data_IF_779131592890
#
_entry.id   IF_779131592890
#
_cell.length_a   1.000
_cell.length_b   1.000
_cell.length_c   1.000
_cell.angle_alpha   90.00
_cell.angle_beta   90.00
_cell.angle_gamma   90.00
#
_symmetry.space_group_name_H-M   'P 1'
#
loop_
_entity.id
_entity.type
_entity.pdbx_description
1 polymer ?
#
# COMPACT_ATOMS: atom_id res chain seq x y z
N UNK A 1 27.34 -6.01 -17.85
CA UNK A 1 27.07 -7.12 -18.19
C UNK A 1 26.72 -7.99 -17.32
N UNK A 2 25.73 -8.33 -16.87
CA UNK A 2 24.31 -8.73 -17.67
C UNK A 2 22.81 -8.94 -16.96
N UNK A 3 22.26 -8.60 -17.46
CA UNK A 3 20.59 -8.78 -17.23
C UNK A 3 20.41 -9.47 -15.54
N UNK A 4 19.11 -8.19 -14.86
CA UNK A 4 17.93 -8.61 -14.12
C UNK A 4 17.37 -7.56 -14.00
N UNK A 5 17.51 -7.06 -14.18
CA UNK A 5 16.33 -5.58 -13.60
C UNK A 5 15.14 -5.65 -15.23
N UNK A 6 14.33 -6.67 -14.70
CA UNK A 6 13.40 -6.52 -15.92
C UNK A 6 11.92 -5.62 -15.07
N UNK A 7 12.30 -4.95 -15.82
CA UNK A 7 10.57 -4.06 -15.85
C UNK A 7 9.62 -4.08 -15.22
N UNK A 8 9.31 -3.44 -14.51
CA UNK A 8 7.70 -3.63 -14.41
C UNK A 8 7.31 -2.08 -13.28
N UNK A 9 6.94 -1.34 -14.93
CA UNK A 9 6.42 -0.22 -14.67
C UNK A 9 5.07 -0.02 -15.82
N UNK A 10 4.05 -0.50 -15.35
CA UNK A 10 2.49 0.44 -15.83
C UNK A 10 1.55 0.14 -14.85
N UNK A 11 1.49 1.23 -14.15
CA UNK A 11 0.10 1.51 -13.82
C UNK A 11 -0.78 3.14 -14.05
N UNK A 12 -1.56 3.49 -14.84
CA UNK A 12 -1.57 4.60 -15.10
C UNK A 12 -1.99 5.60 -14.59
N UNK A 13 -0.58 6.12 -14.70
CA UNK A 13 -0.70 7.89 -14.29
C UNK A 13 -0.27 9.14 -15.72
N UNK A 14 -1.39 9.99 -15.95
CA UNK A 14 -0.55 10.56 -16.76
C UNK A 14 0.18 11.73 -17.01
N UNK A 15 1.18 11.66 -15.78
CA UNK A 15 2.13 12.45 -15.70
C UNK A 15 3.55 12.08 -15.79
N UNK A 16 4.53 12.70 -16.70
CA UNK A 16 5.39 12.56 -17.47
C UNK A 16 6.52 12.23 -16.10
N UNK A 17 6.99 11.19 -16.09
CA UNK A 17 7.81 10.54 -14.96
C UNK A 17 9.18 10.64 -14.95
N UNK A 18 9.81 11.45 -15.71
CA UNK A 18 10.63 11.57 -16.64
C UNK A 18 11.07 13.33 -15.76
N UNK A 19 10.21 14.10 -14.65
CA UNK A 19 10.54 15.04 -14.31
C UNK A 19 10.89 14.91 -12.59
N UNK A 20 10.87 13.58 -12.75
CA UNK A 20 11.47 12.75 -11.34
C UNK A 20 13.01 12.48 -11.52
N UNK A 21 13.94 12.74 -11.39
CA UNK A 21 15.46 12.46 -11.41
C UNK A 21 15.49 11.01 -10.31
N UNK A 22 16.02 10.20 -11.20
CA UNK A 22 16.38 8.86 -10.49
C UNK A 22 16.88 9.02 -9.08
N UNK A 23 16.77 9.79 -8.29
CA UNK A 23 16.72 9.80 -6.78
C UNK A 23 16.00 8.83 -6.53
N UNK A 24 16.75 7.11 -6.10
CA UNK A 24 16.32 6.09 -5.29
C UNK A 24 15.49 6.76 -4.28
N UNK A 25 14.16 6.63 -4.36
CA UNK A 25 13.50 7.63 -3.14
C UNK A 25 13.77 6.51 -2.39
N UNK A 26 14.24 7.47 -0.72
CA UNK A 26 15.03 6.89 0.07
C UNK A 26 14.09 6.09 1.11
N UNK A 27 13.42 4.65 0.60
CA UNK A 27 12.67 3.92 1.29
C UNK A 27 13.06 3.61 2.61
N UNK A 28 14.17 3.74 2.96
CA UNK A 28 15.01 3.18 4.09
C UNK A 28 14.52 4.72 4.72
N UNK A 29 13.90 5.98 4.95
CA UNK A 29 13.92 7.04 5.50
C UNK A 29 12.27 7.49 5.44
N UNK A 30 11.48 6.74 4.65
CA UNK A 30 10.05 6.90 4.29
C UNK A 30 9.60 6.42 5.19
N UNK A 31 8.39 7.59 6.11
CA UNK A 31 7.47 6.47 7.07
C UNK A 31 5.98 5.92 6.13
N UNK A 32 6.41 4.62 5.94
CA UNK A 32 5.41 3.41 5.34
C UNK A 32 4.79 3.17 6.41
N UNK A 33 3.28 3.25 5.58
CA UNK A 33 1.96 2.69 6.60
C UNK A 33 1.63 1.34 5.47
N UNK A 34 1.46 0.54 6.70
CA UNK A 34 0.65 -0.93 5.30
C UNK A 34 -0.95 -0.56 5.71
N UNK A 35 -1.75 -0.72 5.51
CA UNK A 35 -3.58 -0.80 5.94
C UNK A 35 -4.30 -1.77 4.89
N UNK A 36 -5.48 -1.91 5.33
CA UNK A 36 -6.39 -3.08 4.44
C UNK A 36 -6.47 -3.94 5.38
N UNK A 37 -7.93 -4.86 4.91
CA UNK A 37 -8.67 -5.75 5.77
C UNK A 37 -7.96 -6.92 6.73
N UNK A 38 -8.79 -7.39 7.16
CA UNK A 38 -8.21 -8.65 7.54
C UNK A 38 -8.19 -9.44 6.82
N UNK A 39 -7.02 -10.83 6.72
CA UNK A 39 -6.90 -11.87 5.40
C UNK A 39 -5.96 -11.11 4.05
N UNK A 40 -5.92 -9.86 3.89
CA UNK A 40 -5.68 -9.71 2.80
C UNK A 40 -3.75 -9.80 2.49
N UNK A 41 -3.19 -10.16 2.99
CA UNK A 41 -2.14 -10.52 3.11
C UNK A 41 -1.02 -9.69 3.24
N UNK A 42 -1.55 -8.30 4.26
CA UNK A 42 -0.43 -7.59 4.34
C UNK A 42 1.09 -7.84 5.09
N UNK A 43 1.16 -8.84 6.45
CA UNK A 43 2.22 -9.48 6.75
C UNK A 43 2.93 -10.16 5.75
N UNK A 44 2.14 -11.00 4.78
CA UNK A 44 2.88 -11.66 3.67
C UNK A 44 3.78 -10.58 3.59
N UNK A 45 3.09 -9.46 2.68
CA UNK A 45 3.64 -8.91 1.76
C UNK A 45 4.62 -8.13 2.45
N UNK A 46 5.14 -7.69 4.02
CA UNK A 46 5.99 -7.07 4.49
C UNK A 46 7.41 -7.93 4.70
N UNK A 47 7.18 -8.98 5.09
CA UNK A 47 7.96 -10.11 4.98
C UNK A 47 8.72 -10.43 4.00
N UNK A 48 7.84 -10.90 2.52
CA UNK A 48 8.13 -11.30 1.15
C UNK A 48 8.90 -10.37 0.45
N UNK A 49 8.51 -8.90 0.59
CA UNK A 49 9.21 -7.67 -0.03
C UNK A 49 10.80 -6.94 1.26
N UNK A 50 10.35 -7.47 1.99
CA UNK A 50 11.45 -7.34 2.96
C UNK A 50 11.10 -5.65 3.19
N UNK A 51 10.33 -5.19 3.46
CA UNK A 51 9.88 -3.49 3.84
C UNK A 51 10.42 -3.03 5.23
N UNK A 52 11.30 -2.64 5.90
CA UNK A 52 11.86 -2.80 7.32
C UNK A 52 11.09 -1.78 7.76
N UNK A 53 10.50 -0.63 6.94
CA UNK A 53 9.99 1.16 7.64
C UNK A 53 8.67 0.68 7.21
N UNK A 54 7.58 0.03 7.12
CA UNK A 54 6.44 -0.61 7.12
C UNK A 54 5.71 -0.63 8.21
N UNK A 55 5.13 0.36 8.76
CA UNK A 55 4.38 -0.48 10.26
C UNK A 55 3.06 -1.15 9.80
N UNK A 56 3.11 -2.70 10.02
CA UNK A 56 1.54 -3.33 9.28
C UNK A 56 0.65 -3.51 10.86
N UNK A 57 -0.31 -2.64 10.38
CA UNK A 57 -1.68 -2.73 11.09
C UNK A 57 -2.59 -3.96 10.83
N UNK A 58 -3.08 -4.35 12.42
CA UNK A 58 -3.91 -5.17 12.25
C UNK A 58 -5.50 -4.34 11.46
N UNK A 59 -5.73 -5.72 10.61
CA UNK A 59 -7.30 -5.52 9.94
C UNK A 59 -8.53 -5.32 10.20
N UNK A 60 -8.71 -6.48 11.58
CA UNK A 60 -9.67 -6.69 11.94
C UNK A 60 -11.14 -4.90 12.42
N UNK A 61 -12.13 -5.37 12.03
CA UNK A 61 -13.11 -4.25 12.15
C UNK A 61 -12.80 -3.63 13.71
N UNK A 62 -12.58 -4.69 14.39
CA UNK A 62 -12.72 -3.37 15.90
C UNK A 62 -11.84 -3.11 16.32
N UNK A 63 -10.48 -3.16 15.71
CA UNK A 63 -9.67 -2.43 15.58
C UNK A 63 -9.07 -1.63 14.79
N UNK A 64 -9.46 -1.12 13.50
CA UNK A 64 -9.69 -0.44 12.48
C UNK A 64 -9.51 1.06 12.91
N UNK A 65 -10.38 1.77 14.03
CA UNK A 65 -10.39 2.85 14.75
C UNK A 65 -9.12 3.22 14.99
N UNK A 66 -8.03 2.43 15.26
CA UNK A 66 -6.85 2.29 15.65
C UNK A 66 -6.05 2.87 14.45
N UNK A 67 -6.30 2.53 13.15
CA UNK A 67 -5.21 3.24 12.36
C UNK A 67 -4.60 4.72 12.04
N UNK A 68 -5.88 5.34 12.54
CA UNK A 68 -5.60 6.93 12.57
C UNK A 68 -4.14 7.38 13.18
N UNK A 69 -4.18 6.61 14.26
CA UNK A 69 -2.74 6.62 15.22
C UNK A 69 -1.90 6.78 14.44
N UNK A 70 -1.47 6.10 13.51
CA UNK A 70 -1.04 5.73 12.29
C UNK A 70 -0.09 7.21 11.52
N UNK A 71 -1.30 7.54 10.91
CA UNK A 71 -1.46 8.84 9.94
C UNK A 71 -0.57 9.68 10.48
N UNK A 72 -0.18 10.51 11.08
CA UNK A 72 0.74 11.34 11.16
C UNK A 72 2.29 11.17 10.91
N UNK A 73 2.78 12.11 10.46
CA UNK A 73 4.35 11.85 9.71
C UNK A 73 4.13 10.66 8.40
N UNK A 74 2.97 10.00 8.15
CA UNK A 74 2.93 9.01 7.23
C UNK A 74 3.16 9.54 5.77
N UNK A 75 4.30 8.92 5.10
CA UNK A 75 4.71 9.69 4.09
C UNK A 75 4.44 8.83 2.53
N UNK A 76 3.78 7.60 2.71
CA UNK A 76 3.60 6.38 1.81
C UNK A 76 2.89 5.46 2.62
N UNK A 77 1.07 5.52 1.72
CA UNK A 77 0.39 4.25 2.19
C UNK A 77 0.19 2.75 1.42
N UNK A 78 0.82 1.86 2.05
CA UNK A 78 0.47 0.91 1.03
C UNK A 78 -0.70 0.21 1.45
N UNK A 79 -2.21 0.28 0.73
CA UNK A 79 -3.32 -0.36 0.91
C UNK A 79 -3.67 -1.83 -0.12
N UNK A 80 -3.47 -2.84 1.01
CA UNK A 80 -3.47 -4.10 0.90
C UNK A 80 -5.16 -4.78 0.53
N UNK A 81 -5.31 -5.14 -0.88
CA UNK A 81 -6.83 -5.69 -0.94
C UNK A 81 -6.21 -7.33 -1.58
N UNK A 82 -7.88 -8.32 -0.53
CA UNK A 82 -7.53 -9.15 -1.18
C UNK A 82 -8.43 -9.60 -2.75
N UNK A 83 -7.87 -9.78 -3.52
CA UNK A 83 -8.57 -9.83 -4.90
C UNK A 83 -9.35 -10.76 -5.41
N UNK A 84 -9.37 -11.96 -4.44
CA UNK A 84 -10.54 -12.85 -4.42
C UNK A 84 -11.87 -12.42 -3.61
N UNK A 85 -11.44 -11.73 -2.58
CA UNK A 85 -12.78 -11.39 -1.70
C UNK A 85 -13.99 -10.41 -2.63
N UNK A 86 -14.30 -10.73 -3.56
CA UNK A 86 -15.54 -10.28 -3.91
C UNK A 86 -16.63 -9.75 -3.01
N UNK A 87 -16.64 -10.21 -1.49
CA UNK A 87 -17.73 -10.03 -0.71
C UNK A 87 -17.35 -8.93 -0.13
N UNK A 88 -16.43 -8.75 0.32
CA UNK A 88 -15.46 -7.70 0.88
C UNK A 88 -14.86 -6.32 0.17
N UNK A 89 -15.36 -6.26 -1.11
CA UNK A 89 -14.09 -5.06 -1.94
C UNK A 89 -14.93 -4.27 -2.20
N UNK A 90 -15.90 -3.56 -1.28
CA UNK A 90 -16.76 -2.65 -1.36
C UNK A 90 -16.68 -1.82 0.08
N UNK A 91 -16.20 -3.00 0.91
CA UNK A 91 -15.47 -2.37 2.41
C UNK A 91 -14.32 -2.11 2.32
N UNK A 92 -13.91 -2.96 1.58
CA UNK A 92 -12.03 -2.38 1.53
C UNK A 92 -11.98 -0.77 0.64
N UNK A 93 -12.76 -0.77 -0.78
CA UNK A 93 -13.15 0.51 -1.00
C UNK A 93 -13.26 1.52 -0.13
N UNK A 94 -14.42 1.54 0.89
CA UNK A 94 -15.03 2.37 1.53
C UNK A 94 -14.02 2.53 2.83
N UNK A 95 -13.08 1.71 3.11
CA UNK A 95 -12.06 1.81 4.23
C UNK A 95 -10.87 2.88 3.34
N UNK A 96 -10.41 2.61 2.37
CA UNK A 96 -9.28 2.73 1.65
C UNK A 96 -9.44 4.58 1.01
N UNK A 97 -10.86 4.89 0.87
CA UNK A 97 -11.45 6.51 0.54
C UNK A 97 -11.73 6.77 2.10
N UNK A 98 -11.59 6.24 3.28
CA UNK A 98 -12.30 7.27 4.40
C UNK A 98 -10.53 7.25 4.90
N UNK A 99 -9.76 6.74 4.78
CA UNK A 99 -8.33 6.50 5.08
C UNK A 99 -7.67 8.04 4.23
N UNK A 100 -7.51 8.12 3.09
CA UNK A 100 -7.04 8.70 2.02
C UNK A 100 -8.22 10.42 2.16
N UNK A 101 -9.03 10.44 2.41
CA UNK A 101 -9.69 12.00 2.73
C UNK A 101 -9.60 12.51 4.26
N UNK A 102 -8.63 11.76 5.08
CA UNK A 102 -7.76 12.23 6.31
C UNK A 102 -7.27 13.48 5.67
N UNK A 103 -7.27 14.30 6.31
CA UNK A 103 -6.34 15.63 6.36
C UNK A 103 -4.47 15.27 6.08
N UNK A 104 -4.53 14.41 7.91
CA UNK A 104 -3.20 14.22 7.44
C UNK A 104 -2.56 13.12 6.21
N UNK A 105 -3.41 12.36 5.39
CA UNK A 105 -2.77 11.64 5.00
C UNK A 105 -2.72 12.80 3.11
N UNK A 106 -3.46 13.75 3.03
CA UNK A 106 -3.57 14.28 1.91
C UNK A 106 -2.06 14.32 0.83
N UNK A 107 -0.83 14.42 1.25
CA UNK A 107 -0.13 14.10 0.26
C UNK A 107 0.65 13.07 0.64
N UNK A 108 0.52 12.05 1.28
CA UNK A 108 0.59 10.73 1.46
C UNK A 108 1.01 10.00 -0.22
N UNK A 109 1.64 9.45 -0.60
CA UNK A 109 2.20 8.57 -1.84
C UNK A 109 1.23 7.38 -1.43
N UNK A 110 0.13 7.05 -2.78
CA UNK A 110 -0.77 5.88 -2.16
C UNK A 110 -0.07 5.03 -3.19
N UNK A 111 -0.15 3.28 -2.68
CA UNK A 111 0.26 2.08 -3.41
C UNK A 111 -1.03 1.39 -3.06
N UNK A 112 -1.49 0.31 -3.97
CA UNK A 112 -2.63 -0.26 -3.78
C UNK A 112 -2.08 -1.71 -4.23
N UNK A 113 -2.26 -2.95 -3.31
CA UNK A 113 -1.73 -4.38 -3.60
C UNK A 113 -3.17 -4.79 -3.66
N UNK A 114 -3.24 -5.38 -5.35
CA UNK A 114 -4.47 -5.84 -5.41
C UNK A 114 -3.89 -7.74 -5.09
N UNK A 115 -3.81 -8.42 -4.14
CA UNK A 115 -2.72 -9.62 -3.73
C UNK A 115 -3.53 -10.70 -4.01
N UNK A 116 -3.07 -11.55 -4.18
CA UNK A 116 -4.00 -13.30 -4.09
C UNK A 116 -4.13 -13.54 -5.75
N UNK A 117 -3.70 -12.72 -6.77
CA UNK A 117 -3.39 -13.08 -8.05
C UNK A 117 -3.11 -14.28 -8.31
N UNK A 118 -2.47 -15.42 -7.58
CA UNK A 118 -2.28 -16.44 -7.84
C UNK A 118 -3.30 -17.43 -7.89
N UNK A 119 -4.36 -17.16 -7.12
CA UNK A 119 -5.43 -18.14 -7.03
C UNK A 119 -6.91 -17.75 -8.36
N UNK A 120 -7.25 -18.76 -8.80
CA UNK A 120 -8.30 -18.67 -9.82
C UNK A 120 -9.65 -17.97 -9.61
N UNK A 121 -9.69 -16.85 -10.33
CA UNK A 121 -10.86 -15.67 -9.95
C UNK A 121 -12.36 -16.35 -11.02
#
# INVERSE_FOLDING_TARGET
MNQSRKKLYNIEAREDVSKYPEKELPLHKMRILMLGLDAAGKTSILYHFKIPNAADVGGQDKIRPLWRHYYTGTQGLIFVIDSQDRDRIDEARQELHRIISDREMRDCLLLVFANKQDLPG
#
